data_IF_521226268023
#
_entry.id   IF_521226268023
#
_cell.length_a   1.000
_cell.length_b   1.000
_cell.length_c   1.000
_cell.angle_alpha   90.00
_cell.angle_beta   90.00
_cell.angle_gamma   90.00
#
_symmetry.space_group_name_H-M   'P 1'
#
loop_
_entity.id
_entity.type
_entity.pdbx_description
1 polymer ?
#
# COMPACT_ATOMS: atom_id res chain seq x y z
N UNK A 1 -2.85 -16.45 27.27
CA UNK A 1 -2.56 -15.62 26.62
C UNK A 1 -0.68 -15.51 26.09
N UNK A 2 0.26 -15.27 25.35
CA UNK A 2 1.05 -15.14 25.27
C UNK A 2 1.34 -13.52 25.90
N UNK A 3 2.24 -13.02 26.44
CA UNK A 3 2.41 -11.60 27.40
C UNK A 3 2.76 -11.11 27.26
N UNK A 4 3.14 -10.59 25.44
CA UNK A 4 3.33 -9.42 24.95
C UNK A 4 4.01 -9.91 23.60
N UNK A 5 2.91 -9.09 22.60
CA UNK A 5 3.76 -8.43 21.14
C UNK A 5 5.06 -8.58 20.52
N UNK A 6 5.26 -9.00 19.95
CA UNK A 6 6.40 -8.25 19.13
C UNK A 6 6.84 -6.81 19.04
N UNK A 7 7.94 -5.91 19.36
CA UNK A 7 7.77 -4.96 19.37
C UNK A 7 7.68 -4.41 17.99
N UNK A 8 8.24 -5.48 16.84
CA UNK A 8 8.47 -4.85 15.53
C UNK A 8 6.96 -4.90 14.98
N UNK A 9 6.10 -5.97 15.63
CA UNK A 9 4.39 -6.29 15.08
C UNK A 9 3.73 -5.12 15.33
N UNK A 10 3.96 -4.31 16.60
CA UNK A 10 3.06 -3.63 16.93
C UNK A 10 3.64 -2.53 16.38
N UNK A 11 5.11 -2.11 15.82
CA UNK A 11 5.48 -0.58 15.17
C UNK A 11 5.06 -1.42 13.62
N UNK A 12 4.95 -2.56 13.12
CA UNK A 12 4.20 -3.04 12.05
C UNK A 12 2.87 -2.54 11.74
N UNK A 13 2.20 -2.59 12.53
CA UNK A 13 0.35 -2.81 12.56
C UNK A 13 0.46 -1.30 12.87
N UNK A 14 0.58 -0.19 14.01
CA UNK A 14 0.54 1.24 13.86
C UNK A 14 1.43 2.03 12.88
N UNK A 15 2.27 1.36 12.11
CA UNK A 15 2.87 2.23 11.12
C UNK A 15 1.86 1.82 9.43
N UNK A 16 1.63 0.65 8.87
CA UNK A 16 0.46 0.36 8.25
C UNK A 16 -0.44 0.72 8.10
N UNK A 17 -1.07 0.82 9.62
CA UNK A 17 -2.58 1.88 9.93
C UNK A 17 -2.32 3.12 9.69
N UNK A 18 -1.56 3.93 9.97
CA UNK A 18 -1.31 5.31 9.66
C UNK A 18 -0.68 5.63 8.22
N UNK A 19 -0.30 4.80 7.65
CA UNK A 19 0.41 4.27 5.94
C UNK A 19 -0.83 4.78 5.59
N UNK A 20 -1.68 3.81 5.28
CA UNK A 20 -2.98 3.90 4.45
C UNK A 20 -3.98 5.14 4.53
N UNK A 21 -3.53 5.51 5.43
CA UNK A 21 -4.10 7.37 5.62
C UNK A 21 -3.76 7.91 4.94
N UNK A 22 -2.46 8.07 4.63
CA UNK A 22 -1.67 8.71 4.35
C UNK A 22 -1.27 8.10 2.29
N UNK A 23 -1.58 7.05 2.28
CA UNK A 23 -2.26 6.50 0.69
C UNK A 23 -3.24 6.87 0.08
N UNK A 24 -4.45 6.33 1.25
CA UNK A 24 -6.00 7.09 0.70
C UNK A 24 -6.05 9.00 0.47
N UNK A 25 -5.04 9.57 1.34
CA UNK A 25 -4.85 10.83 0.94
C UNK A 25 -4.17 11.59 -0.14
N UNK A 26 -3.13 10.55 -0.27
CA UNK A 26 -2.15 10.90 -1.44
C UNK A 26 -3.46 10.22 -3.26
N UNK A 27 -3.91 9.35 -2.95
CA UNK A 27 -4.73 8.42 -4.20
C UNK A 27 -5.98 9.76 -3.99
N UNK A 28 -6.85 10.68 -3.26
CA UNK A 28 -7.52 11.41 -3.68
C UNK A 28 -7.20 12.28 -4.21
N UNK A 29 -5.85 13.19 -4.23
CA UNK A 29 -5.06 14.15 -4.55
C UNK A 29 -4.86 13.80 -6.12
N UNK A 30 -3.74 12.59 -6.74
CA UNK A 30 -4.02 11.60 -8.01
C UNK A 30 -4.70 11.63 -8.55
N UNK A 31 -6.12 11.35 -8.76
CA UNK A 31 -6.89 10.82 -8.63
C UNK A 31 -7.93 12.40 -9.53
N UNK A 32 -7.36 13.73 -8.61
CA UNK A 32 -7.66 14.98 -8.86
C UNK A 32 -6.87 15.03 -10.01
N UNK A 33 -5.87 14.83 -10.04
CA UNK A 33 -4.58 15.34 -11.22
C UNK A 33 -4.57 14.78 -12.59
N UNK A 34 -5.13 13.58 -12.47
CA UNK A 34 -5.56 12.63 -13.74
C UNK A 34 -6.92 13.19 -14.80
N UNK A 35 -6.68 12.72 -15.71
CA UNK A 35 -7.84 13.77 -16.76
C UNK A 35 -8.88 11.97 -17.24
N UNK A 36 -8.07 11.18 -17.23
CA UNK A 36 -8.62 9.66 -17.95
C UNK A 36 -9.80 9.46 -17.08
N UNK A 37 -11.42 9.29 -17.11
CA UNK A 37 -11.94 9.33 -15.96
C UNK A 37 -11.60 7.83 -15.90
N UNK A 38 -11.65 6.87 -16.57
CA UNK A 38 -11.35 5.07 -16.30
C UNK A 38 -10.26 5.31 -15.40
N UNK A 39 -8.94 5.56 -15.61
CA UNK A 39 -8.09 6.08 -14.47
C UNK A 39 -8.42 6.44 -13.18
N UNK A 40 -9.25 7.40 -13.09
CA UNK A 40 -9.99 8.08 -11.92
C UNK A 40 -10.79 7.13 -11.16
N UNK A 41 -11.08 6.28 -11.74
CA UNK A 41 -11.87 5.02 -11.16
C UNK A 41 -11.58 4.32 -10.69
N UNK A 42 -10.36 3.75 -11.16
CA UNK A 42 -9.05 2.64 -10.69
C UNK A 42 -8.64 3.45 -9.45
N UNK A 43 -8.14 5.18 -9.34
CA UNK A 43 -7.48 5.16 -8.51
C UNK A 43 -8.41 5.09 -6.79
N UNK A 44 -9.96 5.40 -7.51
CA UNK A 44 -10.53 6.07 -6.55
C UNK A 44 -11.01 4.77 -6.09
N UNK A 45 -11.23 3.17 -6.87
CA UNK A 45 -11.17 2.10 -6.34
C UNK A 45 -9.94 1.95 -5.23
N UNK A 46 -8.98 1.80 -5.58
CA UNK A 46 -7.23 1.85 -4.83
C UNK A 46 -7.56 2.60 -3.55
N UNK A 47 -8.04 3.94 -3.18
CA UNK A 47 -8.41 4.74 -2.32
C UNK A 47 -9.42 3.84 -1.38
N UNK A 48 -10.46 3.54 -1.98
CA UNK A 48 -11.51 2.85 -1.16
C UNK A 48 -11.30 1.66 -0.38
N UNK A 49 -10.37 1.02 -1.39
CA UNK A 49 -9.26 -0.81 -0.35
C UNK A 49 -8.49 0.01 0.36
N UNK A 50 -7.53 1.06 0.33
CA UNK A 50 -6.72 1.91 1.59
C UNK A 50 -8.01 1.60 2.76
N UNK A 51 -9.00 2.44 2.73
CA UNK A 51 -10.17 3.24 3.92
C UNK A 51 -9.94 1.99 4.24
N UNK A 52 -10.77 0.45 3.68
CA UNK A 52 -10.76 -0.94 3.94
C UNK A 52 -9.83 -1.57 4.50
N UNK A 53 -8.74 -1.67 4.03
CA UNK A 53 -7.31 -2.17 4.85
C UNK A 53 -6.77 -1.41 6.26
N UNK A 54 -6.73 0.06 6.51
CA UNK A 54 -6.84 0.97 7.33
C UNK A 54 -8.12 0.53 8.30
N UNK A 55 -9.06 0.04 8.20
CA UNK A 55 -10.35 -0.24 9.20
C UNK A 55 -10.15 -1.59 9.46
N UNK A 56 -9.58 -2.80 8.65
CA UNK A 56 -9.25 -3.86 9.76
C UNK A 56 -8.19 -4.17 10.16
N UNK A 57 -7.41 -2.76 10.00
CA UNK A 57 -6.05 -2.65 10.81
C UNK A 57 -6.03 -2.22 12.33
N UNK A 58 -7.03 -1.28 12.34
CA UNK A 58 -8.05 -0.42 13.71
C UNK A 58 -8.80 -1.85 14.06
N UNK A 59 -9.46 -2.94 13.92
CA UNK A 59 -10.48 -3.91 14.32
C UNK A 59 -9.43 -4.54 14.73
N UNK A 60 -8.08 -5.56 14.06
CA UNK A 60 -7.41 -5.64 14.81
C UNK A 60 -6.55 -5.29 15.76
N UNK A 61 -6.28 -4.43 15.76
CA UNK A 61 -5.31 -3.29 16.95
C UNK A 61 -6.52 -3.46 17.95
N UNK A 62 -7.50 -3.41 18.13
CA UNK A 62 -8.68 -3.31 19.02
C UNK A 62 -8.68 -4.74 19.74
N UNK A 63 -8.52 -5.45 19.11
CA UNK A 63 -8.98 -7.13 19.12
C UNK A 63 -7.92 -7.37 20.35
N UNK A 64 -6.40 -7.19 20.07
CA UNK A 64 -4.89 -7.33 21.01
C UNK A 64 -4.85 -6.07 21.88
N UNK A 65 -5.87 -5.33 22.43
CA UNK A 65 -5.78 -3.95 23.31
C UNK A 65 -4.89 -3.03 23.13
N UNK A 66 -4.26 -3.02 21.59
CA UNK A 66 -3.46 -2.24 20.74
C UNK A 66 -4.51 -0.78 20.48
N UNK A 67 -3.64 0.18 20.14
CA UNK A 67 -3.94 1.64 20.30
C UNK A 67 -3.06 2.05 19.22
N UNK A 68 -3.90 2.49 18.32
CA UNK A 68 -2.80 3.84 17.38
C UNK A 68 -2.04 4.60 17.99
N UNK A 69 -0.93 4.97 17.45
CA UNK A 69 0.06 6.09 17.47
C UNK A 69 -0.58 7.17 17.18
N UNK A 70 -0.59 8.60 17.90
CA UNK A 70 -1.55 9.95 17.78
C UNK A 70 -0.49 10.91 16.81
N UNK A 71 0.70 10.78 17.24
CA UNK A 71 1.98 10.91 16.59
C UNK A 71 1.97 10.23 14.74
N UNK A 72 1.84 8.96 14.81
CA UNK A 72 1.83 8.48 13.68
C UNK A 72 0.42 9.07 12.43
N UNK A 73 -0.48 8.98 13.25
CA UNK A 73 -1.65 9.46 12.82
C UNK A 73 -1.85 10.91 12.18
N UNK A 74 -1.24 12.16 13.01
CA UNK A 74 -0.79 13.40 12.55
C UNK A 74 0.12 13.44 11.39
N UNK A 75 1.36 12.78 11.80
CA UNK A 75 2.49 12.60 10.85
C UNK A 75 1.91 12.24 9.45
N UNK A 76 1.54 11.23 9.25
CA UNK A 76 1.15 10.17 7.93
C UNK A 76 -0.18 11.25 7.17
N UNK A 77 -1.18 11.70 7.89
CA UNK A 77 -2.19 12.57 7.52
C UNK A 77 -1.51 13.55 6.83
N UNK A 78 -0.68 14.35 7.32
CA UNK A 78 0.03 15.84 6.63
C UNK A 78 0.86 15.65 5.61
N UNK A 79 1.86 13.95 5.76
CA UNK A 79 2.83 13.49 4.23
C UNK A 79 1.45 13.40 3.43
N UNK A 80 0.35 12.75 3.62
CA UNK A 80 -0.69 12.25 2.40
C UNK A 80 -1.30 13.30 1.93
N UNK A 81 -1.44 14.48 2.48
CA UNK A 81 -2.33 16.01 2.36
C UNK A 81 -1.16 16.29 1.16
N UNK A 82 0.09 16.58 1.75
CA UNK A 82 1.21 17.01 1.12
C UNK A 82 1.48 16.70 -0.56
N UNK A 83 1.86 15.16 -0.23
CA UNK A 83 1.67 14.00 -1.63
C UNK A 83 0.19 14.97 -2.53
N UNK A 84 -0.87 14.72 -2.12
CA UNK A 84 -1.79 14.66 -2.59
C UNK A 84 -1.93 16.34 -2.91
N UNK A 85 -1.45 17.51 -2.99
CA UNK A 85 -1.26 18.64 -3.40
C UNK A 85 0.05 18.43 -4.42
N UNK A 86 0.91 17.59 -4.03
CA UNK A 86 1.98 17.83 -5.04
C UNK A 86 2.01 16.96 -6.28
N UNK A 87 0.73 15.83 -6.39
CA UNK A 87 0.68 15.00 -7.40
C UNK A 87 0.14 16.26 -8.75
N UNK A 88 -0.26 17.56 -8.65
CA UNK A 88 -0.77 18.68 -9.63
C UNK A 88 0.70 19.18 -9.95
N UNK A 89 1.89 18.75 -9.77
CA UNK A 89 2.54 19.96 -9.90
C UNK A 89 4.03 19.05 -10.55
N UNK A 90 4.24 17.68 -10.45
CA UNK A 90 5.19 16.68 -10.51
C UNK A 90 4.99 15.72 -11.79
N UNK A 91 4.08 16.27 -12.62
CA UNK A 91 3.17 15.40 -13.38
C UNK A 91 3.12 14.44 -13.65
N UNK A 92 2.70 13.38 -14.77
CA UNK A 92 1.67 11.87 -14.25
C UNK A 92 3.02 10.91 -14.46
N UNK A 93 4.13 11.06 -14.69
CA UNK A 93 4.79 9.68 -14.18
C UNK A 93 5.43 9.75 -12.83
N UNK A 94 5.84 10.71 -12.19
CA UNK A 94 6.07 10.90 -10.73
C UNK A 94 5.17 10.15 -9.61
N UNK A 95 3.46 10.82 -10.07
CA UNK A 95 2.61 10.08 -9.18
C UNK A 95 2.65 8.78 -9.40
N UNK A 96 2.63 8.47 -10.65
CA UNK A 96 2.77 6.89 -11.21
C UNK A 96 3.40 5.55 -10.44
N UNK A 97 4.65 6.62 -10.63
CA UNK A 97 5.65 5.40 -10.51
C UNK A 97 5.83 5.36 -8.64
N UNK A 98 5.72 6.34 -8.06
CA UNK A 98 5.69 6.22 -6.52
C UNK A 98 4.46 5.77 -6.10
N UNK A 99 3.62 6.24 -6.66
CA UNK A 99 2.24 4.87 -6.00
C UNK A 99 2.56 3.89 -6.18
N UNK A 100 2.85 3.06 -7.19
CA UNK A 100 3.46 1.59 -7.71
C UNK A 100 4.62 1.37 -6.51
N UNK A 101 5.54 2.00 -6.36
CA UNK A 101 6.33 1.76 -5.09
C UNK A 101 5.82 1.91 -3.85
N UNK A 102 5.07 2.38 -3.69
CA UNK A 102 4.49 2.63 -2.20
C UNK A 102 3.71 1.01 -1.89
N UNK A 103 2.83 0.46 -3.42
CA UNK A 103 2.34 -0.63 -3.06
C UNK A 103 3.23 -1.52 -2.90
N UNK A 104 3.88 -1.84 -3.81
CA UNK A 104 5.27 -3.02 -3.33
C UNK A 104 5.69 -2.84 -1.59
N UNK A 105 5.87 -1.96 -0.90
CA UNK A 105 6.40 -1.65 0.57
C UNK A 105 5.16 -2.52 0.99
N UNK A 106 3.89 -1.73 1.25
CA UNK A 106 2.74 -2.28 1.56
C UNK A 106 2.78 -3.95 1.49
N UNK A 107 3.02 -4.43 0.40
CA UNK A 107 2.91 -6.08 0.06
C UNK A 107 3.66 -6.37 1.03
N UNK A 108 4.77 -6.11 1.10
CA UNK A 108 5.41 -6.87 2.01
C UNK A 108 5.59 -6.29 3.78
N UNK A 109 4.99 -5.42 3.68
CA UNK A 109 4.25 -5.06 5.39
C UNK A 109 3.46 -6.08 5.87
N UNK A 110 2.75 -6.19 4.64
CA UNK A 110 1.10 -7.60 5.15
C UNK A 110 1.98 -8.65 5.20
N UNK A 111 2.65 -9.28 4.35
CA UNK A 111 3.03 -10.31 4.86
C UNK A 111 4.05 -10.78 5.86
N UNK A 112 5.14 -9.48 6.34
CA UNK A 112 5.93 -9.35 7.11
C UNK A 112 4.96 -9.45 8.53
N UNK A 113 3.62 -8.76 8.62
CA UNK A 113 3.43 -8.85 9.64
C UNK A 113 2.27 -9.99 10.18
N UNK A 114 2.21 -10.72 8.71
CA UNK A 114 1.94 -12.66 8.69
C UNK A 114 2.43 -13.04 9.57
N UNK A 115 4.30 -12.96 9.31
CA UNK A 115 5.21 -14.29 9.74
C UNK A 115 5.08 -13.69 11.21
N UNK A 116 5.05 -12.30 11.78
CA UNK A 116 5.43 -11.78 13.11
C UNK A 116 4.03 -12.31 13.74
N UNK A 117 2.91 -12.86 13.22
CA UNK A 117 2.02 -12.86 13.91
C UNK A 117 1.90 -14.75 14.02
N UNK A 118 2.87 -15.61 12.63
CA UNK A 118 2.67 -16.62 13.13
C UNK A 118 4.06 -17.15 13.87
N UNK A 119 5.03 -16.39 13.94
CA UNK A 119 6.10 -16.37 14.96
C UNK A 119 6.07 -16.84 16.75
N UNK A 120 4.77 -16.22 16.54
CA UNK A 120 3.71 -16.01 18.29
C UNK A 120 2.45 -17.11 18.19
N UNK A 121 2.60 -18.16 16.97
CA UNK A 121 1.20 -19.10 17.10
C UNK A 121 0.01 -18.24 16.93
N UNK A 122 -0.36 -17.03 16.29
CA UNK A 122 -1.49 -16.46 15.73
C UNK A 122 -1.55 -16.70 14.69
N UNK A 123 -2.19 -17.26 13.91
CA UNK A 123 -2.61 -17.48 12.10
C UNK A 123 -4.15 -16.92 11.75
N UNK A 124 -5.01 -16.38 13.45
CA UNK A 124 -6.23 -15.79 12.80
C UNK A 124 -6.00 -14.93 11.40
N UNK A 125 -5.14 -14.07 11.38
CA UNK A 125 -5.21 -13.04 10.27
C UNK A 125 -4.46 -13.23 8.96
N UNK A 126 -4.28 -14.36 8.85
CA UNK A 126 -3.07 -14.97 7.30
C UNK A 126 -3.87 -15.14 6.44
N UNK A 127 -5.21 -15.38 6.50
CA UNK A 127 -5.72 -14.89 5.17
C UNK A 127 -6.17 -13.99 5.05
N UNK A 128 -6.70 -12.84 6.23
CA UNK A 128 -6.94 -11.53 5.35
C UNK A 128 -5.58 -10.93 5.23
N UNK A 129 -4.29 -10.72 5.46
CA UNK A 129 -3.28 -10.12 5.67
C UNK A 129 -2.46 -10.95 3.86
N UNK A 130 -2.62 -11.82 3.72
CA UNK A 130 -2.63 -12.40 2.14
C UNK A 130 -3.37 -11.88 1.31
N UNK A 131 -4.84 -11.64 1.39
CA UNK A 131 -5.80 -11.49 0.50
C UNK A 131 -5.29 -9.63 0.48
N UNK A 132 -5.13 -8.75 1.48
CA UNK A 132 -4.70 -7.79 1.80
C UNK A 132 -3.31 -7.75 0.47
N UNK A 133 -2.28 -8.39 1.19
CA UNK A 133 -1.10 -8.19 0.04
C UNK A 133 -1.74 -8.38 -1.37
N UNK A 134 -2.13 -9.11 -1.55
CA UNK A 134 -3.05 -9.01 -3.46
C UNK A 134 -3.18 -8.41 -3.87
N UNK A 135 -4.04 -7.53 -2.97
CA UNK A 135 -4.71 -6.38 -3.20
C UNK A 135 -3.45 -5.44 -3.45
N UNK A 136 -2.99 -5.25 -2.37
CA UNK A 136 -1.51 -4.10 -2.94
C UNK A 136 -0.69 -4.90 -4.47
N UNK A 137 -0.45 -5.73 -4.57
CA UNK A 137 -0.02 -6.47 -5.53
C UNK A 137 -0.90 -5.96 -7.09
N UNK A 138 -2.04 -6.14 -6.72
CA UNK A 138 -3.01 -5.42 -7.69
C UNK A 138 -2.89 -3.92 -8.04
N UNK A 139 -2.73 -2.94 -6.76
CA UNK A 139 -1.87 -1.64 -7.22
C UNK A 139 -0.85 -1.47 -7.70
N UNK A 140 0.10 -2.37 -7.52
CA UNK A 140 1.76 -2.38 -7.46
C UNK A 140 1.82 -2.68 -9.13
N UNK A 141 0.81 -3.34 -9.75
CA UNK A 141 1.50 -3.78 -11.03
C UNK A 141 0.31 -3.21 -12.14
N UNK A 142 -1.15 -2.58 -11.58
CA UNK A 142 -1.50 -1.37 -12.52
C UNK A 142 -0.74 -0.13 -12.63
N UNK A 143 -0.08 0.53 -11.34
CA UNK A 143 0.67 1.51 -11.47
C UNK A 143 2.24 1.60 -12.53
N UNK A 144 2.52 0.12 -12.16
CA UNK A 144 3.66 -0.41 -13.29
C UNK A 144 3.25 -0.23 -14.70
N UNK A 145 2.17 -0.71 -15.05
CA UNK A 145 1.78 -0.57 -16.21
C UNK A 145 1.18 0.82 -16.87
N UNK A 146 1.48 1.58 -16.14
CA UNK A 146 1.33 3.28 -16.40
C UNK A 146 2.39 3.68 -16.79
N UNK A 147 3.71 3.22 -16.38
CA UNK A 147 5.06 3.64 -16.46
C UNK A 147 6.27 2.74 -17.11
N UNK A 148 5.92 1.66 -17.32
CA UNK A 148 6.43 0.44 -17.94
C UNK A 148 7.50 0.91 -19.30
N UNK A 149 6.69 2.02 -20.18
CA UNK A 149 7.01 2.37 -21.01
C UNK A 149 7.75 3.60 -20.88
N UNK A 150 7.56 4.26 -19.80
CA UNK A 150 8.18 5.73 -19.76
C UNK A 150 9.83 5.64 -20.11
N UNK A 151 10.44 6.83 -20.22
CA UNK A 151 11.40 6.88 -20.71
C UNK A 151 12.24 7.00 -19.09
N UNK A 152 12.29 8.11 -18.44
CA UNK A 152 12.73 7.92 -16.96
C UNK A 152 12.88 6.57 -16.36
N UNK A 153 11.92 5.72 -16.74
CA UNK A 153 12.00 4.72 -15.66
C UNK A 153 13.49 3.87 -15.42
N UNK A 154 14.14 3.77 -16.54
CA UNK A 154 15.21 3.14 -16.12
C UNK A 154 16.02 4.13 -15.36
N UNK A 155 16.07 5.24 -15.34
CA UNK A 155 16.92 6.36 -14.57
C UNK A 155 16.24 6.22 -12.78
N UNK A 156 14.78 5.82 -12.93
CA UNK A 156 14.15 5.81 -11.27
C UNK A 156 14.40 4.44 -10.84
N UNK A 157 14.44 3.33 -11.42
CA UNK A 157 14.50 2.25 -11.55
C UNK A 157 16.31 1.84 -10.84
N UNK A 158 17.30 2.95 -10.89
CA UNK A 158 18.63 2.75 -10.40
C UNK A 158 18.61 3.20 -9.25
N UNK A 159 18.02 4.42 -8.65
CA UNK A 159 17.88 5.12 -7.89
C UNK A 159 17.15 4.29 -6.50
N UNK A 160 15.78 4.15 -6.98
CA UNK A 160 14.37 3.94 -6.22
C UNK A 160 14.37 2.32 -5.88
N UNK A 161 15.07 1.67 -7.16
CA UNK A 161 14.99 0.21 -6.90
C UNK A 161 13.43 -0.31 -7.21
N UNK A 162 12.77 0.04 -7.77
CA UNK A 162 11.33 -0.78 -8.17
C UNK A 162 10.91 -0.54 -9.49
N UNK A 163 10.43 -1.17 -10.23
CA UNK A 163 10.05 -1.54 -11.68
C UNK A 163 9.91 -3.17 -11.91
N UNK A 164 10.06 -2.93 -13.44
CA UNK A 164 10.11 -4.39 -14.05
C UNK A 164 10.91 -5.23 -13.48
N UNK A 165 11.00 -6.29 -12.51
CA UNK A 165 11.41 -7.20 -12.29
C UNK A 165 12.63 -6.76 -10.84
N UNK A 166 11.83 -5.67 -10.34
CA UNK A 166 12.19 -4.97 -9.45
C UNK A 166 11.08 -4.63 -8.05
N UNK A 167 11.03 -5.32 -7.35
CA UNK A 167 9.91 -5.23 -6.07
C UNK A 167 10.66 -5.55 -5.14
N UNK A 168 9.58 -4.54 -3.91
CA UNK A 168 10.58 -4.80 -2.36
C UNK A 168 9.50 -6.19 -1.85
N UNK A 169 8.58 -6.89 -2.29
CA UNK A 169 8.08 -8.38 -2.27
C UNK A 169 8.26 -9.42 -3.35
N UNK A 170 8.36 -10.76 -3.03
CA UNK A 170 8.78 -11.63 -4.43
C UNK A 170 7.22 -12.43 -4.39
N UNK A 171 6.18 -11.29 -3.70
CA UNK A 171 4.48 -11.84 -3.88
C UNK A 171 3.88 -12.22 -5.52
N UNK A 172 3.33 -13.62 -5.96
CA UNK A 172 2.82 -13.61 -7.03
C UNK A 172 1.62 -13.31 -7.23
N UNK A 173 0.72 -12.89 -7.65
CA UNK A 173 -0.63 -12.87 -8.02
C UNK A 173 -0.92 -14.49 -8.90
N UNK A 174 -1.68 -15.29 -8.18
CA UNK A 174 -2.22 -16.36 -8.93
C UNK A 174 -2.96 -15.44 -10.28
N UNK A 175 -2.67 -16.33 -11.53
CA UNK A 175 -3.67 -16.24 -12.87
C UNK A 175 -4.62 -15.83 -12.86
N UNK A 176 -5.78 -16.28 -12.00
CA UNK A 176 -7.03 -16.34 -12.29
C UNK A 176 -7.40 -14.95 -11.54
N UNK A 177 -6.68 -14.14 -10.47
CA UNK A 177 -6.71 -12.75 -10.26
C UNK A 177 -6.29 -11.98 -11.04
N UNK A 178 -5.31 -12.19 -12.24
CA UNK A 178 -4.99 -11.56 -13.40
C UNK A 178 -6.03 -10.89 -14.15
N UNK A 179 -6.76 -12.25 -14.52
CA UNK A 179 -7.53 -12.46 -15.59
C UNK A 179 -9.01 -12.25 -15.36
N UNK A 180 -9.10 -11.57 -14.29
CA UNK A 180 -10.75 -10.53 -13.55
C UNK A 180 -10.61 -9.14 -13.80
N UNK A 181 -9.33 -8.69 -14.68
CA UNK A 181 -9.10 -7.50 -14.02
C UNK A 181 -8.34 -7.02 -15.71
N UNK A 182 -8.68 -7.52 -16.43
CA UNK A 182 -7.74 -6.87 -17.51
C UNK A 182 -7.82 -4.96 -17.81
N UNK A 183 -6.29 -4.57 -17.69
CA UNK A 183 -6.18 -3.60 -18.01
C UNK A 183 -6.41 -3.56 -19.22
#
# INVERSE_FOLDING_TARGET
MPTTFPKALIKLIRGAYSGEKAAAYAYQGHARSITSAEEKNWIKKIEDEEWDHRKYLKEMMQEYGLRPSLWLEIKMALIGQIISLACHLIGYFMPMYFAGRLESGNVEEYLEMKRLFNSIDIHQHDKCLEEMAAVEKEHELYFLSKVEDHPWLKFFMKIFKWGPGLSFNDYQLENKRIKNQNF
#
